data_IF_655002210290
#
_entry.id   IF_655002210290
#
_cell.length_a   1.000
_cell.length_b   1.000
_cell.length_c   1.000
_cell.angle_alpha   90.00
_cell.angle_beta   90.00
_cell.angle_gamma   90.00
#
_symmetry.space_group_name_H-M   'P 1'
#
loop_
_entity.id
_entity.type
_entity.pdbx_description
1 polymer ?
#
# COMPACT_ATOMS: atom_id res chain seq x y z
N UNK A 1 -0.43 -1.61 -14.53
CA UNK A 1 -0.24 -0.13 -14.13
C UNK A 1 1.53 -0.21 -14.57
N UNK A 2 1.48 0.66 -15.17
CA UNK A 2 3.48 1.21 -15.25
C UNK A 2 3.88 3.09 -14.63
N UNK A 3 4.92 2.53 -14.50
CA UNK A 3 5.66 3.60 -14.12
C UNK A 3 6.85 3.74 -14.70
N UNK A 4 7.70 4.88 -15.07
CA UNK A 4 8.76 5.47 -15.18
C UNK A 4 10.07 5.94 -14.75
N UNK A 5 10.84 5.25 -14.57
CA UNK A 5 12.62 5.53 -13.74
C UNK A 5 13.38 5.21 -14.43
N UNK A 6 14.30 6.71 -14.62
CA UNK A 6 14.91 6.85 -15.15
C UNK A 6 15.05 6.71 -16.88
N UNK A 7 14.04 6.98 -17.22
CA UNK A 7 13.60 6.73 -18.72
C UNK A 7 13.17 5.32 -19.31
N UNK A 8 13.22 4.18 -18.23
CA UNK A 8 12.87 2.50 -18.35
C UNK A 8 11.40 2.69 -17.49
N UNK A 9 10.42 2.12 -18.76
CA UNK A 9 9.15 1.37 -17.65
C UNK A 9 9.63 0.32 -17.49
N UNK A 10 9.14 0.27 -15.90
CA UNK A 10 8.52 -0.98 -15.25
C UNK A 10 7.30 -1.75 -14.84
N UNK A 11 6.55 -2.60 -15.31
CA UNK A 11 5.46 -3.27 -14.83
C UNK A 11 5.46 -3.14 -13.40
N UNK A 12 4.03 -2.89 -12.41
CA UNK A 12 3.68 -3.03 -11.54
C UNK A 12 2.65 -4.04 -11.41
N UNK A 13 2.72 -5.00 -10.29
CA UNK A 13 1.78 -6.00 -10.40
C UNK A 13 1.54 -5.97 -8.80
N UNK A 14 0.40 -5.73 -8.85
CA UNK A 14 -0.29 -5.99 -7.08
C UNK A 14 -1.33 -7.31 -6.97
N UNK A 15 -0.85 -8.43 -7.80
CA UNK A 15 -1.42 -9.91 -7.88
C UNK A 15 -0.72 -10.23 -6.56
N UNK A 16 -1.56 -11.74 -6.47
CA UNK A 16 -1.10 -12.48 -5.35
C UNK A 16 0.40 -12.47 -4.62
N UNK A 17 1.08 -12.44 -5.54
CA UNK A 17 2.84 -12.26 -5.30
C UNK A 17 3.11 -11.18 -4.70
N UNK A 18 2.69 -10.08 -4.60
CA UNK A 18 2.82 -8.64 -4.38
C UNK A 18 1.95 -8.72 -2.76
N UNK A 19 0.82 -9.11 -2.76
CA UNK A 19 -0.05 -9.42 -0.58
C UNK A 19 1.46 -10.41 -0.45
N UNK A 20 1.46 -11.28 -0.54
CA UNK A 20 2.83 -12.64 0.00
C UNK A 20 3.39 -11.42 0.40
N UNK A 21 4.80 -10.94 -0.82
CA UNK A 21 5.94 -10.26 -0.17
C UNK A 21 5.53 -9.17 0.52
N UNK A 22 4.42 -8.28 0.68
CA UNK A 22 3.79 -7.60 1.70
C UNK A 22 3.83 -7.98 3.02
N UNK A 23 3.04 -9.05 3.00
CA UNK A 23 2.92 -9.92 4.34
C UNK A 23 4.50 -10.58 4.93
N UNK A 24 4.92 -10.90 4.12
CA UNK A 24 6.35 -11.13 4.43
C UNK A 24 7.38 -10.49 5.51
N UNK A 25 6.64 -9.28 5.72
CA UNK A 25 7.08 -7.81 6.52
C UNK A 25 6.10 -7.72 7.63
N UNK A 26 5.09 -7.97 6.95
CA UNK A 26 3.96 -7.03 7.50
C UNK A 26 2.87 -8.01 8.11
N UNK A 27 3.63 -9.00 9.26
CA UNK A 27 2.44 -10.08 10.12
C UNK A 27 2.18 -9.49 11.44
N UNK A 28 1.05 -10.36 12.13
CA UNK A 28 0.98 -10.43 13.45
C UNK A 28 0.57 -11.85 13.92
N UNK A 29 1.54 -12.41 14.83
CA UNK A 29 1.94 -13.82 15.50
C UNK A 29 0.88 -13.81 17.07
N UNK A 30 0.00 -14.52 16.79
CA UNK A 30 -0.70 -14.70 17.90
C UNK A 30 -1.32 -15.68 18.49
N UNK A 31 -1.09 -16.04 19.14
CA UNK A 31 -1.52 -17.80 19.83
C UNK A 31 -0.97 -18.84 19.11
N UNK A 32 0.13 -18.36 18.54
CA UNK A 32 0.72 -19.45 17.34
C UNK A 32 0.00 -19.31 15.88
N UNK A 33 -0.59 -18.20 15.73
CA UNK A 33 -1.21 -18.55 14.58
C UNK A 33 -0.40 -16.90 13.72
N UNK A 34 -0.47 -17.22 12.65
CA UNK A 34 0.39 -16.04 11.54
C UNK A 34 -0.68 -14.97 10.97
N UNK A 35 -1.37 -14.05 10.88
CA UNK A 35 -1.89 -13.38 9.74
C UNK A 35 -0.92 -12.24 9.43
N UNK A 36 -1.24 -12.27 7.85
CA UNK A 36 -0.78 -11.44 7.26
C UNK A 36 -1.11 -10.07 7.39
N UNK A 37 -0.67 -8.76 7.36
CA UNK A 37 -1.08 -7.25 7.50
C UNK A 37 -0.47 -6.48 6.12
N UNK A 38 0.03 -7.05 5.50
CA UNK A 38 0.67 -6.33 4.25
C UNK A 38 -0.41 -5.83 3.31
N UNK A 39 -1.74 -6.12 3.19
CA UNK A 39 -3.16 -4.80 2.79
C UNK A 39 -3.15 -3.74 3.87
N UNK A 40 -3.26 -4.03 4.77
CA UNK A 40 -3.93 -3.27 5.68
C UNK A 40 -2.61 -2.31 5.70
N UNK A 41 -1.41 -2.45 5.95
CA UNK A 41 -0.41 -1.55 5.74
C UNK A 41 0.00 -0.96 4.38
N UNK A 42 -0.37 -1.43 3.05
CA UNK A 42 -0.44 -0.80 2.15
C UNK A 42 -1.72 0.15 2.08
N UNK A 43 -2.68 -0.19 2.87
CA UNK A 43 -4.22 1.46 2.61
C UNK A 43 -3.85 2.04 3.49
N UNK A 44 -3.32 1.88 4.69
CA UNK A 44 -2.99 2.85 5.74
C UNK A 44 -1.67 3.78 4.99
N UNK A 45 -0.96 3.25 4.49
CA UNK A 45 0.50 4.16 3.72
C UNK A 45 0.21 5.05 2.44
N UNK A 46 -0.94 4.41 1.43
CA UNK A 46 -1.48 4.81 1.20
C UNK A 46 -2.42 6.25 1.14
N UNK A 47 -3.32 6.17 1.84
CA UNK A 47 -4.67 6.74 2.39
C UNK A 47 -3.77 7.77 3.26
N UNK A 48 -2.36 8.06 3.87
CA UNK A 48 -1.65 9.20 4.34
C UNK A 48 -0.84 9.88 3.36
N UNK A 49 -0.61 9.11 2.07
CA UNK A 49 0.71 9.73 1.12
C UNK A 49 1.91 9.42 1.59
N UNK A 50 2.35 8.41 2.35
CA UNK A 50 3.31 7.81 2.80
C UNK A 50 4.05 7.77 2.23
N UNK A 51 5.29 8.26 1.76
CA UNK A 51 6.41 7.74 1.11
C UNK A 51 7.11 6.84 1.19
N UNK A 52 7.22 6.65 2.33
CA UNK A 52 7.72 5.25 2.86
C UNK A 52 7.48 3.90 2.57
N UNK A 53 6.03 3.84 3.13
CA UNK A 53 5.09 3.10 2.33
C UNK A 53 5.10 2.77 1.37
N UNK A 54 4.95 4.03 0.07
CA UNK A 54 5.27 3.98 -0.95
C UNK A 54 6.27 3.38 -1.50
N UNK A 55 7.19 3.45 -1.02
CA UNK A 55 8.35 3.12 -1.63
C UNK A 55 8.50 1.32 -1.82
N UNK A 56 7.95 0.86 -0.40
CA UNK A 56 8.51 -0.65 -0.22
C UNK A 56 6.85 -1.09 -0.90
N UNK A 57 6.14 -0.49 -0.89
CA UNK A 57 4.49 -0.96 -2.25
C UNK A 57 5.55 -0.80 -3.61
N UNK A 58 5.81 -0.38 -3.97
CA UNK A 58 6.39 -0.07 -5.50
C UNK A 58 7.43 -1.21 -5.62
N UNK A 59 8.39 -1.34 -4.17
CA UNK A 59 9.56 -2.37 -4.96
C UNK A 59 9.30 -3.48 -5.01
N UNK A 60 8.21 -4.24 -4.06
CA UNK A 60 7.24 -5.47 -3.82
C UNK A 60 6.54 -5.22 -5.37
N UNK A 61 5.63 -4.51 -6.17
CA UNK A 61 4.96 -4.92 -7.21
C UNK A 61 6.02 -4.74 -8.30
N UNK A 62 7.29 -4.38 -8.37
CA UNK A 62 8.03 -4.68 -9.54
C UNK A 62 8.96 -6.15 -9.73
N UNK A 63 8.14 -7.07 -9.17
CA UNK A 63 8.95 -8.24 -8.90
C UNK A 63 8.40 -9.39 -10.45
N UNK A 64 7.48 -8.36 -11.24
CA UNK A 64 6.98 -9.25 -12.42
C UNK A 64 8.08 -8.80 -13.65
N UNK A 65 8.82 -8.37 -13.38
CA UNK A 65 10.16 -7.70 -14.19
C UNK A 65 11.27 -8.26 -13.94
N UNK A 66 11.92 -8.37 -15.54
CA UNK A 66 12.95 -9.37 -15.64
C UNK A 66 14.33 -8.54 -15.18
N UNK A 67 14.35 -7.28 -14.99
CA UNK A 67 15.45 -6.46 -14.97
C UNK A 67 14.28 -5.13 -13.95
N UNK A 68 14.79 -5.33 -12.62
CA UNK A 68 14.04 -4.55 -11.31
C UNK A 68 14.50 -3.24 -11.20
N UNK A 69 14.33 -2.39 -11.15
CA UNK A 69 14.90 -1.58 -10.30
C UNK A 69 14.87 -1.29 -8.71
N UNK A 70 15.97 -0.86 -8.21
CA UNK A 70 16.92 -0.95 -6.82
C UNK A 70 15.99 -0.08 -6.03
N UNK A 71 15.96 -0.44 -4.96
CA UNK A 71 15.25 0.75 -3.42
C UNK A 71 15.89 2.07 -3.97
N UNK A 72 16.89 1.66 -4.58
CA UNK A 72 17.84 3.07 -4.46
C UNK A 72 16.84 4.02 -5.50
N UNK A 73 16.94 3.97 -6.65
CA UNK A 73 16.24 3.57 -8.06
C UNK A 73 15.05 4.55 -7.66
N UNK A 74 14.22 3.49 -6.81
CA UNK A 74 12.44 3.76 -6.20
C UNK A 74 12.66 5.13 -5.73
N UNK A 75 13.76 4.73 -4.41
CA UNK A 75 13.45 6.45 -3.63
C UNK A 75 14.13 7.60 -4.24
N UNK A 76 14.98 7.32 -5.34
CA UNK A 76 15.62 8.36 -5.96
C UNK A 76 14.17 9.61 -6.97
N UNK A 77 13.63 8.44 -7.47
CA UNK A 77 12.50 9.01 -8.21
C UNK A 77 11.30 9.35 -7.43
N UNK A 78 10.84 8.71 -6.39
CA UNK A 78 10.11 9.60 -5.24
C UNK A 78 10.71 10.48 -5.23
N UNK A 79 11.90 11.10 -4.61
CA UNK A 79 12.81 12.02 -3.91
C UNK A 79 12.16 13.73 -4.94
N UNK A 80 12.58 13.15 -6.56
CA UNK A 80 13.04 14.17 -7.68
C UNK A 80 11.70 14.16 -8.83
N UNK A 81 10.87 13.11 -8.91
CA UNK A 81 10.43 12.93 -10.32
C UNK A 81 8.62 12.63 -9.65
N UNK A 82 8.61 11.90 -9.13
CA UNK A 82 6.81 11.21 -8.34
C UNK A 82 6.17 12.25 -7.94
N UNK A 83 4.76 12.29 -8.53
CA UNK A 83 3.70 12.67 -7.90
C UNK A 83 3.32 11.88 -6.63
N UNK A 84 3.23 12.18 -5.55
CA UNK A 84 3.60 11.16 -4.58
C UNK A 84 2.16 11.12 -4.81
N UNK A 85 1.24 11.99 -4.51
CA UNK A 85 -0.56 12.02 -3.70
C UNK A 85 -1.07 11.31 -4.94
N UNK A 86 -0.82 11.83 -6.35
CA UNK A 86 -2.01 10.97 -7.80
C UNK A 86 -1.12 9.83 -7.91
N UNK A 87 0.25 8.98 -7.29
CA UNK A 87 0.56 8.04 -7.54
C UNK A 87 -0.16 6.93 -6.20
N UNK A 88 -0.12 7.26 -4.68
CA UNK A 88 -0.77 6.53 -3.75
C UNK A 88 -2.29 6.63 -4.59
N UNK A 89 -2.79 7.37 -4.65
CA UNK A 89 -4.28 7.67 -5.58
C UNK A 89 -4.97 6.79 -6.36
N UNK A 90 -3.78 6.66 -7.14
CA UNK A 90 -3.72 5.66 -8.48
C UNK A 90 -3.74 4.19 -7.98
N UNK A 91 -2.77 3.87 -7.18
CA UNK A 91 -2.27 2.65 -7.01
C UNK A 91 -3.45 2.29 -5.59
N UNK A 92 -4.40 2.69 -4.95
CA UNK A 92 -5.19 2.73 -4.43
C UNK A 92 -6.76 1.75 -4.80
N UNK A 93 -6.66 2.77 -5.84
CA UNK A 93 -7.30 2.57 -6.81
C UNK A 93 -7.32 0.89 -7.77
N UNK A 94 -6.21 1.02 -8.16
CA UNK A 94 -6.08 -0.52 -8.64
C UNK A 94 -6.40 -1.39 -7.78
N UNK A 95 -5.35 -1.86 -6.57
CA UNK A 95 -5.47 -2.49 -5.20
C UNK A 95 -7.69 -2.85 -4.89
N UNK A 96 -7.78 -1.31 -5.05
CA UNK A 96 -9.25 -1.71 -4.50
C UNK A 96 -10.34 -2.41 -5.52
N UNK A 97 -9.85 -2.01 -7.09
CA UNK A 97 -10.41 -2.71 -7.99
C UNK A 97 -9.89 -4.07 -8.37
N UNK A 98 -8.60 -4.63 -8.12
CA UNK A 98 -8.64 -5.79 -8.56
C UNK A 98 -9.26 -6.72 -7.55
N UNK A 99 -8.80 -8.01 -8.65
CA UNK A 99 -9.63 -9.37 -8.19
C UNK A 99 -9.52 -9.85 -7.28
N UNK A 100 -7.92 -9.66 -6.71
CA UNK A 100 -7.47 -10.72 -5.87
C UNK A 100 -7.05 -9.98 -4.57
N UNK A 101 -7.39 -8.86 -4.17
CA UNK A 101 -7.43 -7.71 -3.20
C UNK A 101 -8.48 -7.00 -2.96
N UNK A 102 -9.27 -6.66 -4.19
CA UNK A 102 -10.93 -6.05 -4.02
C UNK A 102 -11.51 -6.18 -2.67
N UNK A 103 -11.94 -7.36 -2.27
CA UNK A 103 -12.02 -7.82 -1.14
C UNK A 103 -11.94 -7.27 0.51
N UNK A 104 -10.28 -7.87 0.39
CA UNK A 104 -9.50 -7.73 1.75
C UNK A 104 -9.50 -6.07 1.64
N UNK A 105 -9.35 -5.06 0.76
CA UNK A 105 -8.82 -3.33 0.69
C UNK A 105 -10.03 -3.23 1.01
N UNK A 106 -11.42 -3.66 1.12
CA UNK A 106 -12.83 -3.03 1.14
C UNK A 106 -13.05 -3.00 2.65
N UNK A 107 -12.26 -4.14 3.21
CA UNK A 107 -12.63 -4.35 4.65
C UNK A 107 -11.83 -3.80 5.54
N UNK A 108 -10.45 -3.39 4.99
CA UNK A 108 -9.86 -2.52 6.05
C UNK A 108 -9.94 -0.73 5.38
N UNK A 109 -10.88 -0.30 4.61
CA UNK A 109 -11.40 1.09 4.64
C UNK A 109 -12.40 1.35 5.23
N UNK A 110 -12.93 0.18 5.35
CA UNK A 110 -14.46 0.15 6.21
C UNK A 110 -13.80 0.05 7.70
N UNK A 111 -13.54 -0.94 8.12
CA UNK A 111 -12.76 -0.48 9.30
C UNK A 111 -12.01 0.73 9.73
N UNK A 112 -11.03 1.04 8.85
CA UNK A 112 -10.44 2.31 9.15
C UNK A 112 -11.37 3.58 9.22
N UNK A 113 -12.75 3.72 8.49
CA UNK A 113 -13.75 4.77 8.66
C UNK A 113 -14.55 4.63 9.52
N UNK A 114 -14.54 3.24 10.45
CA UNK A 114 -15.06 2.87 11.89
C UNK A 114 -14.29 3.55 12.62
N UNK A 115 -13.11 3.10 12.61
CA UNK A 115 -12.23 3.55 13.84
C UNK A 115 -12.53 5.29 13.76
N UNK A 116 -12.29 5.95 12.72
CA UNK A 116 -12.34 7.63 12.71
C UNK A 116 -13.82 8.38 13.56
N UNK A 117 -14.71 7.54 12.86
CA UNK A 117 -16.17 7.77 13.55
C UNK A 117 -16.05 7.66 14.70
N UNK A 118 -15.61 6.90 15.71
CA UNK A 118 -15.24 6.33 17.10
C UNK A 118 -14.70 7.43 17.64
N UNK A 119 -13.82 7.17 16.81
CA UNK A 119 -12.49 8.86 17.75
C UNK A 119 -13.29 9.84 17.97
N UNK A 120 -13.85 10.65 16.20
CA UNK A 120 -14.63 11.85 16.22
C UNK A 120 -15.48 11.80 17.55
N UNK A 121 -16.66 10.91 17.74
CA UNK A 121 -17.97 10.54 18.87
C UNK A 121 -17.23 10.38 20.33
N UNK A 122 -16.39 10.19 20.21
CA UNK A 122 -15.29 10.20 21.77
C UNK A 122 -15.03 11.57 21.93
N UNK A 123 -14.05 11.76 21.33
CA UNK A 123 -13.69 13.45 21.40
C UNK A 123 -15.14 14.45 21.79
N UNK A 124 -16.04 14.54 20.54
CA UNK A 124 -17.60 15.09 21.29
C UNK A 124 -17.77 15.09 22.59
N UNK A 125 -17.91 14.00 22.66
CA UNK A 125 -18.00 13.55 23.84
C UNK A 125 -17.15 14.39 25.53
N UNK A 126 -16.31 14.17 25.07
CA UNK A 126 -14.95 14.83 25.71
C UNK A 126 -15.86 16.29 25.96
N UNK A 127 -15.91 16.70 25.31
CA UNK A 127 -16.23 18.37 24.52
C UNK A 127 -17.53 18.91 25.18
N UNK A 128 -18.63 17.68 25.30
CA UNK A 128 -19.74 18.19 25.64
C UNK A 128 -19.73 17.67 27.50
#
# INVERSE_FOLDING_TARGET
MQIKINSKDYELNFGIRWVLLMNQKHNITQNGLSQGMGINQAVASLSQYDPIGLSEILLNATWINKERPTSADIDHYLETDANIKKLCDSILKEIETANATKAQVKNVLKAMKTAQERAMNSNLERLG
#
